data_IF_039642155747
#
_entry.id   IF_039642155747
#
_cell.length_a   1.000
_cell.length_b   1.000
_cell.length_c   1.000
_cell.angle_alpha   90.00
_cell.angle_beta   90.00
_cell.angle_gamma   90.00
#
_symmetry.space_group_name_H-M   'P 1'
#
loop_
_entity.id
_entity.type
_entity.pdbx_description
1 polymer ?
#
# COMPACT_ATOMS: atom_id res chain seq x y z
N UNK A 1 -6.31 -29.40 -7.93
CA UNK A 1 -5.16 -28.57 -7.97
C UNK A 1 -4.33 -28.99 -6.87
N UNK A 2 -3.35 -29.18 -7.18
CA UNK A 2 -2.10 -29.49 -6.73
C UNK A 2 -1.24 -28.22 -6.46
N UNK A 3 -1.24 -27.83 -4.96
CA UNK A 3 -0.84 -27.15 -4.13
C UNK A 3 0.61 -26.51 -4.65
N UNK A 4 0.67 -25.59 -5.78
CA UNK A 4 1.84 -25.15 -6.51
C UNK A 4 2.77 -24.25 -5.30
N UNK A 5 2.08 -23.58 -4.60
CA UNK A 5 2.85 -22.60 -3.80
C UNK A 5 3.20 -23.03 -2.57
N UNK A 6 3.08 -24.46 -2.47
CA UNK A 6 3.70 -25.36 -1.08
C UNK A 6 2.80 -25.08 0.06
N UNK A 7 3.79 -24.71 1.07
CA UNK A 7 3.43 -24.37 2.46
C UNK A 7 3.33 -22.99 3.02
N UNK A 8 3.73 -22.13 1.74
CA UNK A 8 3.20 -20.66 2.24
C UNK A 8 2.36 -20.48 3.09
N UNK A 9 2.26 -19.64 4.03
CA UNK A 9 1.67 -19.05 5.06
C UNK A 9 1.27 -19.89 6.35
N UNK A 10 1.67 -21.07 6.10
CA UNK A 10 1.66 -22.02 7.33
C UNK A 10 2.94 -22.35 8.06
N UNK A 11 3.24 -21.82 9.43
CA UNK A 11 4.30 -22.10 10.29
C UNK A 11 4.90 -20.55 10.09
N UNK A 12 5.88 -20.34 10.96
CA UNK A 12 7.10 -19.42 10.89
C UNK A 12 8.13 -19.66 10.07
N UNK A 13 8.42 -18.88 9.21
CA UNK A 13 9.14 -18.93 8.41
C UNK A 13 10.54 -17.83 8.24
N UNK A 14 11.84 -17.88 8.32
CA UNK A 14 12.81 -16.89 8.63
C UNK A 14 12.75 -15.97 7.99
N UNK A 15 12.73 -14.29 8.30
CA UNK A 15 13.23 -13.45 6.81
C UNK A 15 14.13 -13.77 5.75
N UNK A 16 13.67 -13.21 4.56
CA UNK A 16 15.15 -13.64 3.52
C UNK A 16 15.97 -12.40 4.00
N UNK A 17 17.40 -12.66 3.07
CA UNK A 17 18.80 -11.87 3.18
C UNK A 17 18.45 -10.70 3.03
N UNK A 18 17.19 -10.45 1.63
CA UNK A 18 16.51 -9.56 0.74
C UNK A 18 15.79 -8.65 1.67
N UNK A 19 15.35 -9.03 2.86
CA UNK A 19 13.86 -7.96 3.50
C UNK A 19 14.44 -7.20 4.27
N UNK A 20 14.00 -6.37 4.89
CA UNK A 20 14.38 -5.47 5.53
C UNK A 20 14.15 -5.82 7.17
N UNK A 21 15.46 -5.73 7.71
CA UNK A 21 15.55 -6.34 9.30
C UNK A 21 15.11 -5.58 10.11
N UNK A 22 14.16 -5.26 10.64
CA UNK A 22 14.60 -4.19 12.20
C UNK A 22 15.59 -4.39 13.02
N UNK A 23 16.73 -4.85 13.46
CA UNK A 23 17.61 -5.08 13.82
C UNK A 23 19.09 -3.91 13.22
N UNK A 24 18.36 -3.76 11.89
CA UNK A 24 19.22 -3.41 10.83
C UNK A 24 18.53 -2.38 10.35
N UNK A 25 18.11 -1.54 11.16
CA UNK A 25 16.74 -0.53 10.34
C UNK A 25 18.25 0.84 10.49
N UNK A 26 17.58 1.45 9.47
CA UNK A 26 18.31 3.11 9.42
C UNK A 26 18.23 4.32 10.55
N UNK A 27 17.16 3.71 11.03
CA UNK A 27 16.58 4.45 12.41
C UNK A 27 15.59 5.54 12.38
N UNK A 28 15.71 6.39 12.91
CA UNK A 28 14.76 7.55 13.07
C UNK A 28 15.74 9.13 13.14
N UNK A 29 14.75 9.78 12.52
CA UNK A 29 14.97 11.24 12.80
C UNK A 29 15.35 11.98 13.65
N UNK A 30 15.00 11.56 14.69
CA UNK A 30 15.06 11.73 15.86
C UNK A 30 15.31 10.44 16.87
N UNK A 31 16.43 10.35 17.82
CA UNK A 31 16.72 9.43 18.27
C UNK A 31 15.53 8.94 19.96
N UNK A 32 15.50 8.02 20.20
CA UNK A 32 14.42 7.57 20.64
C UNK A 32 14.42 6.43 21.63
N UNK A 33 14.33 5.92 23.17
CA UNK A 33 14.79 4.77 23.58
C UNK A 33 14.19 3.63 22.66
N UNK A 34 14.56 2.55 22.23
CA UNK A 34 14.16 1.85 22.19
C UNK A 34 13.03 0.63 23.18
N UNK A 35 11.96 0.16 22.14
CA UNK A 35 11.01 -1.02 23.04
C UNK A 35 11.51 -2.17 23.42
N UNK A 36 11.30 -2.35 24.72
CA UNK A 36 11.91 -3.96 24.80
C UNK A 36 10.93 -4.74 24.21
N UNK A 37 10.10 -4.61 24.36
CA UNK A 37 8.71 -5.54 23.39
C UNK A 37 8.69 -5.28 22.02
N UNK A 38 8.66 -4.50 21.34
CA UNK A 38 8.14 -4.29 20.23
C UNK A 38 9.86 -3.80 18.94
N UNK A 39 9.13 -4.40 18.08
CA UNK A 39 10.52 -3.68 16.55
C UNK A 39 10.15 -2.41 16.65
N UNK A 40 11.55 -1.62 15.89
CA UNK A 40 11.50 -0.59 15.07
C UNK A 40 9.71 -0.40 14.35
N UNK A 41 9.67 -1.25 13.09
CA UNK A 41 8.13 -1.67 12.63
C UNK A 41 6.98 -1.93 12.79
N UNK A 42 7.41 -2.31 14.17
CA UNK A 42 5.36 -2.35 14.84
C UNK A 42 5.70 -1.36 15.41
N UNK A 43 6.28 -0.43 16.60
CA UNK A 43 6.00 0.79 16.25
C UNK A 43 5.86 1.78 15.57
N UNK A 44 6.12 1.36 14.08
CA UNK A 44 5.56 2.51 13.60
C UNK A 44 4.10 2.26 12.95
N UNK A 45 3.83 0.81 13.06
CA UNK A 45 2.54 0.53 12.47
C UNK A 45 1.38 1.10 13.56
N UNK A 46 1.99 0.65 15.02
CA UNK A 46 0.97 1.59 16.27
C UNK A 46 0.75 2.74 15.77
N UNK A 47 2.02 3.77 16.00
CA UNK A 47 2.13 5.03 15.83
C UNK A 47 0.98 5.48 14.57
N UNK A 48 0.73 4.64 13.76
CA UNK A 48 0.16 4.96 12.01
C UNK A 48 -1.43 4.99 12.47
N UNK A 49 -1.84 3.70 13.10
CA UNK A 49 -2.98 3.30 13.67
C UNK A 49 -3.24 4.16 14.38
N UNK A 50 -2.89 4.85 15.83
CA UNK A 50 -2.89 5.53 16.61
C UNK A 50 -3.27 7.12 16.21
N UNK A 51 -2.83 7.70 15.16
CA UNK A 51 -2.47 9.14 14.53
C UNK A 51 -3.90 9.39 14.47
N UNK A 52 -3.91 10.46 14.61
CA UNK A 52 -4.90 11.45 13.78
C UNK A 52 -5.54 11.19 12.32
N UNK A 53 -4.36 11.29 11.57
CA UNK A 53 -4.53 11.09 10.14
C UNK A 53 -5.30 9.69 9.73
N UNK A 54 -4.97 8.73 10.45
CA UNK A 54 -5.57 7.10 10.03
C UNK A 54 -7.22 7.51 10.46
N UNK A 55 -7.39 8.03 11.70
CA UNK A 55 -9.13 8.21 12.24
C UNK A 55 -9.44 8.43 10.87
N UNK A 56 -8.87 10.17 10.37
CA UNK A 56 -9.69 10.90 9.48
C UNK A 56 -10.18 10.18 7.78
N UNK A 57 -9.39 9.10 7.95
CA UNK A 57 -9.71 8.43 6.63
C UNK A 57 -10.91 7.55 6.35
N UNK A 58 -11.46 7.73 7.67
CA UNK A 58 -13.33 7.07 7.83
C UNK A 58 -14.27 7.95 6.56
N UNK A 59 -13.51 10.02 6.64
CA UNK A 59 -14.35 10.60 6.18
C UNK A 59 -13.62 10.94 4.86
N UNK A 60 -13.06 10.35 4.34
CA UNK A 60 -12.50 10.87 2.85
C UNK A 60 -13.07 9.26 1.87
N UNK A 61 -13.91 9.45 1.11
CA UNK A 61 -14.19 8.53 0.33
C UNK A 61 -12.88 8.33 -1.05
N UNK A 62 -13.26 6.36 -1.21
CA UNK A 62 -12.31 6.30 -1.81
C UNK A 62 -12.67 6.22 -3.17
N UNK A 63 -13.88 6.37 -3.52
CA UNK A 63 -14.90 6.27 -5.37
C UNK A 63 -15.93 6.63 -5.25
N UNK A 64 -16.79 6.12 -4.35
CA UNK A 64 -18.22 6.44 -3.93
C UNK A 64 -18.66 7.32 -2.86
N UNK A 65 -19.28 8.15 -2.80
CA UNK A 65 -19.70 8.69 -1.29
C UNK A 65 -20.00 7.86 0.07
N UNK A 66 -19.30 7.39 0.58
CA UNK A 66 -19.81 6.81 1.41
C UNK A 66 -21.34 7.24 2.42
N UNK A 67 -21.80 8.59 1.92
CA UNK A 67 -23.14 8.43 2.83
C UNK A 67 -24.05 8.77 2.00
N UNK A 68 -23.88 7.74 0.90
CA UNK A 68 -24.87 7.73 -0.45
C UNK A 68 -25.10 6.13 -0.40
N UNK A 69 -24.22 5.34 0.84
CA UNK A 69 -24.99 4.24 0.93
C UNK A 69 -24.26 3.15 2.27
N UNK A 70 -24.80 2.96 2.63
CA UNK A 70 -23.57 2.32 4.20
C UNK A 70 -22.73 1.37 3.84
N UNK A 71 -22.85 0.82 2.64
CA UNK A 71 -21.60 -0.20 2.59
C UNK A 71 -20.56 0.16 1.30
N UNK A 72 -20.59 1.45 1.25
CA UNK A 72 -19.51 2.08 0.46
C UNK A 72 -18.23 2.15 0.80
N UNK A 73 -17.30 2.01 0.68
CA UNK A 73 -15.80 1.98 1.29
C UNK A 73 -15.15 3.45 1.68
N UNK A 74 -14.96 3.81 2.53
CA UNK A 74 -13.98 4.61 3.28
C UNK A 74 -12.58 4.27 2.95
N UNK A 75 -11.82 5.56 2.67
CA UNK A 75 -10.32 5.07 3.12
C UNK A 75 -9.70 4.10 3.58
N UNK A 76 -10.44 4.42 4.89
CA UNK A 76 -10.09 3.58 6.41
C UNK A 76 -10.40 2.04 5.84
N UNK A 77 -11.01 1.83 5.44
CA UNK A 77 -11.58 0.62 5.21
C UNK A 77 -10.72 -0.31 4.23
N UNK A 78 -10.15 0.36 2.90
CA UNK A 78 -9.58 0.17 2.03
C UNK A 78 -8.14 -0.14 2.61
N UNK A 79 -7.64 0.93 3.26
CA UNK A 79 -6.11 0.76 4.17
C UNK A 79 -5.56 -0.28 4.87
N UNK A 80 -7.12 -0.66 5.42
CA UNK A 80 -6.95 -2.17 5.85
C UNK A 80 -6.86 -3.49 5.81
N UNK A 81 -7.93 -3.02 4.21
CA UNK A 81 -8.12 -4.41 3.34
C UNK A 81 -6.68 -4.45 3.08
N UNK A 82 -5.97 -3.25 2.08
CA UNK A 82 -4.62 -3.31 1.61
C UNK A 82 -3.74 -3.71 2.38
N UNK A 83 -3.78 -3.79 3.61
CA UNK A 83 -2.50 -3.68 4.42
C UNK A 83 -2.69 -5.29 4.51
N UNK A 84 -4.16 -5.96 5.21
CA UNK A 84 -4.04 -7.28 5.08
C UNK A 84 -3.44 -8.08 3.73
N UNK A 85 -3.88 -7.74 2.42
CA UNK A 85 -2.62 -8.18 1.36
C UNK A 85 -1.37 -8.28 1.36
N UNK A 86 -0.93 -6.57 1.35
CA UNK A 86 0.79 -6.41 2.30
C UNK A 86 1.60 -7.32 2.95
N UNK A 87 0.30 -7.47 3.70
CA UNK A 87 0.93 -8.77 4.92
C UNK A 87 0.80 -10.23 4.43
N UNK A 88 -0.13 -10.25 3.52
CA UNK A 88 -0.20 -11.76 3.02
C UNK A 88 1.54 -12.26 1.93
N UNK A 89 1.42 -10.62 0.96
CA UNK A 89 2.75 -10.95 0.19
C UNK A 89 3.91 -10.71 0.69
N UNK A 90 3.97 -10.29 1.91
CA UNK A 90 5.42 -9.79 2.25
C UNK A 90 5.58 -11.53 3.05
N UNK A 91 4.54 -12.61 3.74
CA UNK A 91 4.35 -13.45 4.06
C UNK A 91 5.08 -14.62 3.53
N UNK A 92 4.50 -14.61 2.36
CA UNK A 92 4.72 -15.02 1.62
C UNK A 92 6.14 -15.22 0.72
N UNK A 93 6.40 -14.09 0.79
CA UNK A 93 8.13 -13.51 -0.07
C UNK A 93 9.19 -13.06 1.32
N UNK A 94 8.65 -13.60 2.36
CA UNK A 94 9.70 -13.92 3.10
C UNK A 94 10.15 -12.43 3.78
N UNK A 95 9.22 -11.01 3.37
CA UNK A 95 9.39 -10.13 4.05
C UNK A 95 9.17 -9.67 5.66
N UNK A 96 9.46 -8.48 6.11
CA UNK A 96 8.91 -8.16 7.50
C UNK A 96 7.47 -7.80 7.37
N UNK A 97 6.57 -8.51 8.11
CA UNK A 97 4.90 -8.12 8.03
C UNK A 97 4.73 -6.72 8.48
N UNK A 98 5.08 -6.62 9.45
CA UNK A 98 4.98 -4.97 10.11
C UNK A 98 5.37 -4.18 9.61
N UNK A 99 6.34 -3.67 8.92
CA UNK A 99 7.16 -2.88 7.83
C UNK A 99 5.88 -3.15 6.83
N UNK A 100 5.68 -4.18 5.67
CA UNK A 100 4.73 -4.26 4.64
C UNK A 100 2.96 -3.45 5.17
N UNK A 101 2.29 -3.81 6.31
CA UNK A 101 1.37 -3.22 7.24
C UNK A 101 1.41 -1.89 7.26
N UNK A 102 2.64 -1.63 8.16
CA UNK A 102 2.94 0.11 8.33
C UNK A 102 3.10 0.78 7.12
N UNK A 103 3.52 0.91 6.10
CA UNK A 103 3.35 1.60 4.92
C UNK A 103 2.12 1.24 3.81
N UNK A 104 1.35 0.24 3.78
CA UNK A 104 0.01 0.24 3.44
C UNK A 104 -0.82 1.05 4.46
N UNK A 105 -0.85 0.99 5.99
CA UNK A 105 -2.09 1.63 6.45
C UNK A 105 -1.45 2.94 6.18
N UNK A 106 -0.30 3.77 5.67
CA UNK A 106 0.42 5.22 5.94
C UNK A 106 -0.01 5.95 4.41
N UNK A 107 0.07 4.84 3.01
CA UNK A 107 -0.10 5.54 2.03
C UNK A 107 -0.95 6.53 1.82
N UNK A 108 -2.03 6.25 2.18
CA UNK A 108 -3.63 7.29 1.50
C UNK A 108 -3.58 8.50 2.56
N UNK A 109 -2.74 8.48 3.49
CA UNK A 109 -3.31 10.10 4.79
C UNK A 109 -3.29 11.07 3.62
N UNK A 110 -2.44 11.71 2.66
CA UNK A 110 -2.60 12.71 1.78
C UNK A 110 -3.50 13.27 1.30
N UNK A 111 -4.31 11.88 1.14
CA UNK A 111 -5.49 12.47 -0.28
C UNK A 111 -6.45 13.51 0.61
N UNK A 112 -6.72 13.75 -0.60
CA UNK A 112 -7.98 14.79 -0.55
C UNK A 112 -9.20 14.15 -0.53
N UNK A 113 -10.45 15.28 0.14
CA UNK A 113 -11.31 14.69 -0.54
C UNK A 113 -11.96 14.21 -1.84
N UNK A 114 -12.69 13.72 -2.22
CA UNK A 114 -13.04 13.18 -4.00
C UNK A 114 -11.93 12.77 -4.26
N UNK A 115 -10.98 11.94 -3.84
CA UNK A 115 -9.94 11.33 -4.13
C UNK A 115 -9.03 12.27 -4.97
N UNK A 116 -8.32 11.57 -6.53
CA UNK A 116 -7.88 12.53 -7.12
C UNK A 116 -8.14 13.22 -7.97
N UNK A 117 -9.66 13.25 -8.62
CA UNK A 117 -10.48 15.08 -8.70
C UNK A 117 -10.16 15.92 -7.63
N UNK A 118 -10.27 15.75 -6.26
CA UNK A 118 -10.16 16.57 -5.42
C UNK A 118 -8.55 17.10 -5.53
N UNK A 119 -7.66 16.11 -5.75
CA UNK A 119 -6.47 16.31 -5.28
C UNK A 119 -5.72 17.58 -7.11
N UNK A 120 -6.55 16.83 -8.13
CA UNK A 120 -6.19 18.11 -9.27
C UNK A 120 -6.97 18.99 -9.21
N UNK A 121 -8.33 19.19 -8.69
CA UNK A 121 -8.49 20.94 -8.95
C UNK A 121 -7.82 21.35 -7.59
N UNK A 122 -7.13 20.79 -6.66
CA UNK A 122 -6.26 21.14 -5.75
C UNK A 122 -5.00 21.67 -5.80
N UNK A 123 -4.59 21.11 -6.96
CA UNK A 123 -2.89 21.15 -7.72
C UNK A 123 -3.07 22.27 -8.17
N UNK A 124 -4.10 22.26 -9.12
CA UNK A 124 -4.38 23.73 -10.15
C UNK A 124 -4.47 24.64 -9.20
N UNK A 125 -5.20 24.81 -8.15
CA UNK A 125 -5.38 26.41 -7.54
C UNK A 125 -3.71 26.54 -6.63
N UNK A 126 -2.88 25.71 -5.95
CA UNK A 126 -1.74 25.16 -5.65
C UNK A 126 -0.83 25.99 -6.18
N UNK A 127 -0.50 26.02 -7.55
CA UNK A 127 0.53 25.78 -8.78
C UNK A 127 1.68 26.82 -7.90
N UNK A 128 0.85 28.10 -8.17
CA UNK A 128 1.84 29.38 -7.67
C UNK A 128 2.34 28.80 -6.31
N UNK A 129 2.22 28.04 -5.49
CA UNK A 129 2.59 27.26 -4.26
C UNK A 129 3.73 26.38 -4.21
N UNK A 130 3.74 25.97 -5.46
CA UNK A 130 4.85 24.78 -5.90
C UNK A 130 3.45 23.48 -5.75
N UNK A 131 2.04 23.66 -6.45
CA UNK A 131 1.32 22.39 -6.27
C UNK A 131 0.46 22.00 -4.84
N UNK A 132 0.04 20.63 -5.60
CA UNK A 132 -0.45 19.59 -4.20
C UNK A 132 -0.04 18.42 -5.04
N UNK A 133 0.29 17.17 -3.71
CA UNK A 133 0.40 16.11 -3.97
C UNK A 133 0.57 15.16 -3.27
N UNK A 134 -0.30 14.09 -3.24
CA UNK A 134 -0.77 13.77 -2.34
C UNK A 134 0.33 12.57 -1.26
N UNK A 135 1.31 12.08 -1.73
CA UNK A 135 2.16 11.29 -0.85
C UNK A 135 3.07 12.60 -0.30
N UNK A 136 3.59 13.44 -1.15
CA UNK A 136 4.21 14.72 -0.30
C UNK A 136 3.49 15.11 1.17
N UNK A 137 2.23 15.03 0.68
CA UNK A 137 1.16 15.34 1.75
C UNK A 137 0.87 14.39 2.73
N UNK A 138 1.04 13.55 2.54
CA UNK A 138 1.29 12.06 3.29
C UNK A 138 2.74 12.43 4.23
N UNK A 139 3.56 12.40 3.88
CA UNK A 139 5.35 12.57 4.47
C UNK A 139 4.49 13.66 4.98
N UNK A 140 4.42 15.06 4.78
CA UNK A 140 4.47 16.45 5.49
C UNK A 140 3.19 15.66 6.99
N UNK A 141 2.04 15.19 6.56
CA UNK A 141 1.47 14.61 8.19
C UNK A 141 1.89 13.76 8.60
N UNK A 142 2.81 12.87 8.75
CA UNK A 142 3.74 11.96 9.54
C UNK A 142 5.35 12.46 9.74
N UNK A 143 5.85 13.49 9.27
CA UNK A 143 6.46 13.92 9.60
C UNK A 143 6.37 15.52 10.22
N UNK A 144 5.52 16.06 10.53
CA UNK A 144 5.39 17.63 10.59
C UNK A 144 3.93 17.98 11.44
N UNK A 145 3.19 17.45 10.84
CA UNK A 145 1.73 17.42 11.19
C UNK A 145 0.69 17.20 12.59
N UNK A 146 1.57 15.48 12.61
CA UNK A 146 0.86 14.68 13.69
C UNK A 146 1.49 15.81 14.67
N UNK A 147 0.91 15.73 15.77
CA UNK A 147 1.45 16.71 17.38
C UNK A 147 1.08 15.80 18.39
N UNK A 148 1.60 14.60 18.62
CA UNK A 148 1.46 13.41 19.21
C UNK A 148 2.30 13.29 20.66
N UNK A 149 3.87 13.64 20.14
CA UNK A 149 4.77 13.58 21.31
C UNK A 149 4.98 15.05 21.60
N UNK A 150 6.21 14.57 22.65
CA UNK A 150 6.32 16.27 23.89
C UNK A 150 7.61 16.53 22.88
N UNK A 151 8.80 15.67 22.47
CA UNK A 151 10.12 16.02 21.79
C UNK A 151 10.52 16.13 20.68
N UNK A 152 8.85 16.26 19.89
CA UNK A 152 9.10 16.22 18.35
C UNK A 152 7.62 16.37 17.29
N UNK A 153 7.65 17.20 16.35
CA UNK A 153 6.57 16.99 15.64
C UNK A 153 6.26 15.90 15.04
N UNK A 154 5.28 15.46 14.24
CA UNK A 154 5.18 14.01 13.56
C UNK A 154 5.16 12.79 14.25
N UNK A 155 5.57 11.57 13.87
CA UNK A 155 5.60 10.28 14.35
C UNK A 155 6.79 9.80 14.32
N UNK A 156 7.78 10.74 13.79
CA UNK A 156 8.81 9.82 14.17
C UNK A 156 8.91 8.70 13.46
N UNK A 157 8.83 8.12 12.62
CA UNK A 157 8.52 6.96 11.46
C UNK A 157 10.17 6.09 11.09
N UNK A 158 10.33 5.48 10.85
CA UNK A 158 11.66 5.10 10.38
C UNK A 158 11.76 5.07 9.11
N UNK A 159 13.45 4.89 8.97
CA UNK A 159 13.62 5.39 7.69
C UNK A 159 12.78 4.16 6.32
N UNK A 160 12.67 3.30 6.52
CA UNK A 160 11.69 1.95 5.78
C UNK A 160 10.59 2.40 5.15
N UNK A 161 9.95 2.82 6.53
CA UNK A 161 8.45 3.35 6.58
C UNK A 161 8.14 4.56 5.92
N UNK A 162 9.37 5.42 5.79
CA UNK A 162 9.36 6.90 5.14
C UNK A 162 9.59 6.45 3.72
N UNK A 163 10.57 5.74 3.60
CA UNK A 163 10.74 5.40 2.47
C UNK A 163 9.66 4.71 1.55
N UNK A 164 9.64 3.71 1.87
CA UNK A 164 8.14 3.36 1.61
C UNK A 164 6.87 4.19 1.45
N UNK A 165 6.68 5.19 2.06
CA UNK A 165 5.52 5.99 1.73
C UNK A 165 5.72 6.85 0.59
N UNK A 166 7.23 7.31 0.35
CA UNK A 166 7.63 8.01 -0.32
C UNK A 166 7.56 7.46 -1.98
N UNK A 167 8.22 6.48 -1.85
CA UNK A 167 8.50 5.20 -2.98
C UNK A 167 8.21 3.81 -3.30
N UNK A 168 6.65 3.66 -3.05
CA UNK A 168 6.20 2.62 -3.49
C UNK A 168 5.69 2.54 -4.48
N UNK A 169 6.03 3.85 -5.35
CA UNK A 169 5.42 3.49 -6.85
C UNK A 169 6.41 3.46 -7.46
N UNK A 170 7.76 3.49 -7.08
CA UNK A 170 9.03 3.31 -7.46
C UNK A 170 9.68 4.96 -7.54
N UNK A 171 11.49 4.81 -7.99
CA UNK A 171 12.32 5.82 -7.60
C UNK A 171 11.17 7.65 -7.98
N UNK A 172 11.65 8.27 -7.64
CA UNK A 172 11.03 9.66 -7.69
C UNK A 172 12.08 10.11 -8.90
N UNK A 173 13.28 10.63 -9.20
CA UNK A 173 14.35 10.77 -9.53
C UNK A 173 15.13 9.66 -10.19
N UNK A 174 16.13 10.03 -11.51
CA UNK A 174 17.05 9.84 -11.97
C UNK A 174 18.28 9.76 -11.02
N UNK A 175 19.49 9.24 -11.71
CA UNK A 175 21.08 9.00 -10.87
C UNK A 175 21.34 10.57 -10.93
N UNK A 176 21.19 11.61 -11.36
CA UNK A 176 21.59 12.94 -11.37
C UNK A 176 20.48 13.91 -11.25
N UNK A 177 19.16 13.22 -10.03
CA UNK A 177 18.47 14.11 -9.70
C UNK A 177 17.42 14.58 -9.94
N UNK A 178 17.26 14.58 -11.23
CA UNK A 178 16.25 15.21 -12.06
C UNK A 178 15.24 13.57 -12.01
N UNK A 179 13.73 14.89 -11.60
CA UNK A 179 12.56 14.08 -11.54
C UNK A 179 11.85 13.43 -12.52
N UNK A 180 11.38 11.97 -12.48
CA UNK A 180 11.30 10.74 -13.33
C UNK A 180 9.80 11.36 -14.39
N UNK A 181 8.43 12.03 -13.18
CA UNK A 181 7.37 12.35 -13.47
C UNK A 181 6.99 13.81 -13.36
N UNK A 182 8.32 14.61 -13.77
CA UNK A 182 8.04 16.07 -13.30
C UNK A 182 8.85 16.27 -12.22
N UNK A 183 8.64 17.68 -11.62
CA UNK A 183 9.78 18.20 -10.25
C UNK A 183 9.07 17.14 -9.17
N UNK A 184 10.33 16.89 -8.28
CA UNK A 184 10.25 16.34 -7.41
C UNK A 184 9.21 17.05 -6.52
N UNK A 185 8.53 17.09 -5.34
CA UNK A 185 7.61 18.30 -5.00
C UNK A 185 7.88 18.57 -3.54
N UNK A 186 8.12 19.72 -3.39
CA UNK A 186 9.06 20.76 -2.28
C UNK A 186 9.23 19.91 -0.92
N UNK A 187 8.22 19.21 -0.48
CA UNK A 187 8.26 18.65 1.19
C UNK A 187 8.86 17.37 0.94
N UNK A 188 9.17 16.82 0.17
CA UNK A 188 9.84 15.70 -0.41
C UNK A 188 11.32 15.57 -0.24
N UNK A 189 11.29 16.68 -1.09
CA UNK A 189 13.00 17.46 -1.41
C UNK A 189 13.35 17.67 0.35
N UNK A 190 12.53 18.57 0.64
CA UNK A 190 13.36 19.40 1.94
C UNK A 190 13.21 18.43 3.16
N UNK A 191 12.61 17.27 3.33
CA UNK A 191 12.21 16.01 4.21
C UNK A 191 14.18 15.43 3.60
N UNK A 192 14.55 15.45 2.56
CA UNK A 192 15.61 13.95 2.32
C UNK A 192 16.84 15.19 2.52
N UNK A 193 16.62 16.17 2.41
CA UNK A 193 17.70 16.95 2.68
C UNK A 193 18.45 16.86 3.91
N UNK A 194 17.12 15.94 5.07
CA UNK A 194 17.62 16.18 6.60
C UNK A 194 18.04 14.89 6.78
N UNK A 195 16.96 13.40 6.06
CA UNK A 195 16.88 12.24 6.02
C UNK A 195 16.58 11.42 4.51
N UNK A 196 17.95 11.52 4.03
CA UNK A 196 18.06 11.48 2.45
C UNK A 196 17.19 9.99 2.42
N UNK A 197 16.10 9.94 1.47
CA UNK A 197 15.44 8.90 1.32
C UNK A 197 15.93 7.93 -0.13
N UNK A 198 17.17 8.24 -0.72
CA UNK A 198 17.32 7.68 -1.88
C UNK A 198 16.67 7.56 -3.05
N UNK A 199 15.96 8.97 -3.64
CA UNK A 199 15.16 9.27 -4.28
C UNK A 199 15.42 8.25 -5.59
N UNK A 200 16.55 8.54 -5.86
CA UNK A 200 16.79 7.70 -7.20
C UNK A 200 16.55 6.01 -7.17
N UNK A 201 16.63 5.29 -5.74
CA UNK A 201 16.45 3.61 -5.57
C UNK A 201 14.88 3.76 -5.66
N UNK A 202 14.58 2.54 -5.92
CA UNK A 202 13.64 1.43 -5.79
C UNK A 202 13.40 1.50 -4.05
N UNK A 203 11.86 1.43 -3.62
CA UNK A 203 12.42 0.42 -2.13
C UNK A 203 12.26 -0.12 -1.95
N UNK A 204 11.93 -0.60 -0.89
CA UNK A 204 12.55 -2.38 -0.11
C UNK A 204 11.44 -3.28 -0.63
N UNK A 205 11.30 -4.68 -0.55
CA UNK A 205 10.32 -5.21 -0.56
C UNK A 205 9.40 -5.43 -0.43
N UNK A 206 9.09 -4.67 1.16
CA UNK A 206 7.91 -4.44 1.94
C UNK A 206 6.90 -3.25 1.19
N UNK A 207 7.63 -2.27 0.64
CA UNK A 207 6.76 -1.02 -0.05
C UNK A 207 6.78 -2.03 -1.29
N UNK A 208 7.29 -2.64 -2.11
CA UNK A 208 6.92 -2.91 -3.32
C UNK A 208 5.41 -3.79 -3.10
N UNK A 209 5.67 -4.87 -1.83
CA UNK A 209 4.34 -5.78 -1.79
C UNK A 209 2.96 -4.58 -1.02
N UNK A 210 3.36 -3.44 -0.38
CA UNK A 210 2.01 -2.45 -0.31
C UNK A 210 1.80 -1.96 -1.57
N UNK A 211 2.05 -1.48 -2.53
CA UNK A 211 2.57 -1.40 -3.75
C UNK A 211 1.12 -2.18 -4.50
N UNK A 212 1.49 -3.26 -4.29
CA UNK A 212 0.90 -3.71 -5.55
C UNK A 212 -0.35 -4.81 -4.62
N UNK A 213 0.05 -5.01 -3.89
CA UNK A 213 -1.39 -4.86 -2.80
C UNK A 213 -2.81 -3.64 -2.57
N UNK A 214 -2.13 -2.75 -2.86
CA UNK A 214 -2.99 -1.29 -3.11
C UNK A 214 -3.56 -1.32 -4.63
N UNK A 215 -2.80 -2.05 -5.42
CA UNK A 215 -3.41 -2.39 -6.88
C UNK A 215 -4.57 -3.34 -7.04
N UNK A 216 -4.00 -4.12 -6.13
CA UNK A 216 -5.04 -5.76 -6.14
C UNK A 216 -6.07 -5.37 -5.65
N UNK A 217 -6.38 -4.07 -4.64
CA UNK A 217 -7.60 -4.03 -3.72
C UNK A 217 -8.26 -3.02 -4.38
N UNK A 218 -7.47 -2.12 -5.17
CA UNK A 218 -8.33 -1.02 -5.78
C UNK A 218 -9.05 -1.49 -7.00
N UNK A 219 -8.45 -2.83 -7.69
CA UNK A 219 -9.34 -3.25 -9.05
C UNK A 219 -10.14 -3.97 -8.58
N UNK A 220 -10.22 -4.71 -7.45
CA UNK A 220 -11.72 -5.47 -6.59
C UNK A 220 -12.54 -4.77 -6.20
N UNK A 221 -12.26 -4.02 -5.70
CA UNK A 221 -12.72 -3.08 -4.62
C UNK A 221 -13.58 -2.22 -5.62
N UNK A 222 -13.39 -1.07 -6.86
CA UNK A 222 -14.07 -0.50 -7.81
C UNK A 222 -15.29 -1.64 -8.96
N UNK A 223 -14.86 -2.80 -8.65
CA UNK A 223 -16.01 -3.51 -9.14
C UNK A 223 -17.10 -3.79 -8.47
N UNK A 224 -16.59 -4.34 -6.86
CA UNK A 224 -17.43 -4.37 -5.79
C UNK A 224 -18.54 -3.22 -5.42
N UNK A 225 -17.74 -2.09 -5.41
CA UNK A 225 -18.50 -0.99 -5.53
C UNK A 225 -19.30 -0.60 -6.42
N UNK A 226 -18.55 -0.83 -7.89
CA UNK A 226 -19.72 -0.49 -9.26
C UNK A 226 -20.55 -1.22 -9.26
N UNK A 227 -20.50 -2.82 -8.98
CA UNK A 227 -21.81 -3.55 -8.92
C UNK A 227 -22.79 -3.64 -8.20
N UNK A 228 -22.58 -2.71 -6.72
CA UNK A 228 -23.36 -1.86 -5.74
C UNK A 228 -23.86 -1.11 -6.24
N UNK A 229 -23.43 0.01 -7.18
CA UNK A 229 -23.52 1.46 -7.71
C UNK A 229 -24.48 1.08 -8.80
N UNK A 230 -24.69 -0.07 -9.53
CA UNK A 230 -25.57 -0.57 -10.53
C UNK A 230 -24.85 -0.19 -11.66
N UNK A 231 -23.34 0.51 -11.26
CA UNK A 231 -23.01 0.63 -12.94
C UNK A 231 -21.96 -0.24 -13.81
N UNK A 232 -21.49 -1.43 -13.24
CA UNK A 232 -21.64 -2.26 -13.30
C UNK A 232 -22.46 -3.94 -13.28
N UNK A 233 -22.81 -4.65 -14.48
CA UNK A 233 -23.26 -6.08 -13.93
C UNK A 233 -22.46 -7.36 -14.05
N UNK A 234 -22.93 -7.95 -13.73
CA UNK A 234 -22.19 -9.31 -13.72
C UNK A 234 -22.00 -9.99 -15.13
N UNK A 235 -22.86 -9.65 -16.19
CA UNK A 235 -23.00 -9.93 -17.43
C UNK A 235 -21.57 -8.87 -17.93
N UNK A 236 -21.60 -7.79 -17.80
CA UNK A 236 -20.62 -6.55 -18.49
C UNK A 236 -19.34 -8.04 -18.20
N UNK A 237 -19.03 -8.01 -16.91
CA UNK A 237 -17.58 -8.89 -16.39
C UNK A 237 -17.58 -9.72 -17.13
N UNK A 238 -18.43 -10.43 -17.83
CA UNK A 238 -18.28 -11.97 -17.91
C UNK A 238 -17.33 -11.02 -19.31
N UNK A 239 -17.24 -10.32 -20.38
CA UNK A 239 -16.83 -9.91 -21.31
C UNK A 239 -14.88 -9.83 -21.16
N UNK A 240 -14.64 -9.58 -19.57
CA UNK A 240 -13.53 -8.97 -19.12
C UNK A 240 -12.71 -10.39 -18.71
N UNK A 241 -11.61 -10.49 -19.44
CA UNK A 241 -10.73 -11.41 -19.44
C UNK A 241 -10.55 -12.56 -17.83
N UNK A 242 -10.18 -11.82 -16.84
CA UNK A 242 -9.63 -12.09 -15.60
C UNK A 242 -11.21 -12.59 -15.17
N UNK A 243 -12.11 -11.12 -14.72
CA UNK A 243 -13.66 -11.90 -14.01
C UNK A 243 -14.34 -12.84 -14.67
N UNK A 244 -14.27 -12.82 -15.99
CA UNK A 244 -15.20 -13.61 -17.41
C UNK A 244 -14.85 -15.17 -16.81
N UNK A 245 -13.65 -14.97 -16.87
CA UNK A 245 -13.33 -16.45 -16.25
C UNK A 245 -13.32 -16.95 -15.24
N UNK A 246 -13.82 -16.22 -14.08
CA UNK A 246 -13.49 -16.47 -12.91
C UNK A 246 -15.13 -16.78 -12.45
N UNK A 247 -16.22 -15.55 -12.96
CA UNK A 247 -17.40 -15.98 -13.21
C UNK A 247 -17.91 -17.39 -13.72
N UNK A 248 -17.62 -17.72 -15.33
CA UNK A 248 -17.88 -19.21 -15.50
C UNK A 248 -17.31 -20.37 -14.91
N UNK A 249 -16.41 -20.36 -13.65
CA UNK A 249 -15.93 -21.38 -12.74
C UNK A 249 -16.92 -21.32 -11.73
N UNK A 250 -17.43 -19.98 -11.32
CA UNK A 250 -18.12 -19.89 -10.39
C UNK A 250 -20.17 -20.44 -10.65
N UNK A 251 -20.12 -20.16 -11.52
CA UNK A 251 -21.35 -20.54 -12.46
C UNK A 251 -21.51 -21.94 -12.72
N UNK A 252 -20.67 -22.53 -13.47
CA UNK A 252 -19.94 -24.05 -13.33
C UNK A 252 -20.59 -25.02 -12.40
N UNK A 253 -19.67 -24.29 -10.95
CA UNK A 253 -19.98 -24.84 -9.80
C UNK A 253 -20.64 -25.03 -8.51
N UNK A 254 -21.60 -23.70 -8.80
CA UNK A 254 -23.15 -22.84 -8.60
C UNK A 254 -23.62 -22.62 -8.96
N UNK A 255 -25.31 -23.69 -9.65
CA UNK A 255 -26.23 -23.26 -10.43
C UNK A 255 -27.02 -22.49 -10.20
N UNK A 256 -27.15 -22.54 -8.74
CA UNK A 256 -27.84 -21.27 -8.15
C UNK A 256 -27.84 -20.41 -7.20
N UNK A 257 -26.51 -19.40 -7.51
CA UNK A 257 -26.38 -18.57 -6.99
C UNK A 257 -27.16 -16.87 -7.02
N UNK A 258 -27.67 -16.45 -6.49
CA UNK A 258 -28.09 -15.15 -6.90
C UNK A 258 -27.14 -14.20 -7.05
N UNK A 259 -27.28 -12.97 -7.46
CA UNK A 259 -26.14 -12.19 -8.53
C UNK A 259 -25.54 -11.58 -6.75
N UNK A 260 -25.85 -11.28 -5.74
CA UNK A 260 -25.04 -10.62 -4.95
C UNK A 260 -23.75 -11.67 -4.39
N UNK A 261 -24.47 -12.82 -4.00
CA UNK A 261 -23.61 -14.08 -3.84
C UNK A 261 -22.43 -14.38 -4.19
N UNK A 262 -22.59 -14.49 -6.17
CA UNK A 262 -22.06 -14.94 -7.26
C UNK A 262 -21.06 -13.31 -6.96
N UNK A 263 -21.03 -12.38 -7.15
CA UNK A 263 -20.31 -10.95 -6.96
C UNK A 263 -19.08 -11.19 -5.73
N UNK A 264 -19.35 -11.61 -4.80
CA UNK A 264 -18.52 -12.21 -3.23
C UNK A 264 -17.85 -12.98 -3.80
N UNK A 265 -18.38 -13.87 -4.60
CA UNK A 265 -17.44 -15.28 -4.95
C UNK A 265 -16.57 -15.02 -5.84
N UNK A 266 -16.82 -13.79 -7.01
CA UNK A 266 -15.80 -12.95 -7.63
C UNK A 266 -14.70 -12.60 -7.13
N UNK A 267 -15.19 -11.77 -6.15
CA UNK A 267 -14.49 -10.20 -5.49
C UNK A 267 -13.37 -11.50 -4.83
N UNK A 268 -13.35 -12.15 -3.85
CA UNK A 268 -12.75 -13.48 -3.15
C UNK A 268 -11.73 -13.86 -3.85
N UNK A 269 -12.22 -14.60 -5.64
CA UNK A 269 -11.60 -15.10 -6.33
C UNK A 269 -10.36 -14.44 -7.03
N UNK A 270 -11.07 -13.66 -7.47
CA UNK A 270 -10.20 -12.54 -8.00
C UNK A 270 -8.88 -11.92 -7.07
N UNK A 271 -9.20 -11.26 -5.96
CA UNK A 271 -8.06 -11.54 -4.92
C UNK A 271 -7.39 -12.61 -5.13
N UNK A 272 -7.57 -13.39 -4.99
CA UNK A 272 -6.78 -14.55 -4.77
C UNK A 272 -6.21 -14.86 -5.51
N UNK A 273 -6.55 -15.25 -6.78
CA UNK A 273 -5.77 -15.36 -8.14
C UNK A 273 -4.64 -13.90 -8.63
N UNK A 274 -4.93 -12.79 -8.07
CA UNK A 274 -3.76 -11.84 -7.80
C UNK A 274 -3.24 -12.02 -7.01
N UNK A 275 -3.17 -12.17 -5.83
CA UNK A 275 -2.53 -12.50 -5.05
C UNK A 275 -1.33 -13.42 -5.45
N UNK A 276 -1.80 -15.16 -5.73
CA UNK A 276 -1.03 -16.00 -6.30
C UNK A 276 -0.02 -15.86 -7.37
N UNK A 277 -0.58 -14.66 -8.40
CA UNK A 277 0.00 -14.54 -9.72
C UNK A 277 1.16 -13.56 -9.57
N UNK A 278 1.16 -12.65 -8.47
CA UNK A 278 2.29 -11.63 -8.09
C UNK A 278 3.16 -12.35 -7.19
N UNK A 279 2.71 -13.30 -6.08
CA UNK A 279 3.45 -14.69 -5.26
C UNK A 279 5.06 -15.41 -6.24
N UNK A 280 3.96 -15.96 -7.34
CA UNK A 280 4.41 -17.13 -8.15
C UNK A 280 5.28 -15.92 -9.28
N UNK A 281 4.82 -15.07 -9.75
CA UNK A 281 5.67 -13.77 -10.97
C UNK A 281 7.09 -13.44 -9.98
N UNK A 282 6.65 -13.28 -8.77
CA UNK A 282 7.74 -12.31 -7.78
C UNK A 282 8.54 -13.10 -7.37
N UNK A 283 8.58 -14.61 -6.76
CA UNK A 283 9.50 -15.78 -6.32
C UNK A 283 10.37 -16.16 -7.39
N UNK A 284 9.77 -16.36 -8.83
CA UNK A 284 10.58 -16.76 -9.98
C UNK A 284 11.67 -15.64 -10.13
N UNK A 285 10.97 -14.47 -10.12
CA UNK A 285 12.25 -12.96 -10.01
C UNK A 285 13.43 -12.71 -9.14
N UNK A 286 13.02 -13.31 -7.85
CA UNK A 286 14.02 -13.24 -6.67
C UNK A 286 14.60 -14.23 -7.27
N UNK A 287 14.46 -15.58 -7.29
CA UNK A 287 15.55 -16.91 -7.68
C UNK A 287 16.40 -16.57 -8.99
N UNK A 288 16.08 -15.63 -9.87
CA UNK A 288 16.39 -14.95 -11.06
C UNK A 288 17.77 -14.38 -10.52
N UNK A 289 17.32 -13.23 -9.90
CA UNK A 289 18.03 -11.81 -9.52
C UNK A 289 19.12 -12.47 -8.72
N UNK A 290 18.23 -13.56 -7.03
CA UNK A 290 19.11 -13.48 -5.98
C UNK A 290 19.47 -12.51 -5.71
N UNK A 291 18.99 -11.51 -4.99
CA UNK A 291 19.16 -10.21 -4.03
C UNK A 291 19.60 -10.95 -2.80
N UNK A 292 21.26 -10.72 -2.53
CA UNK A 292 21.99 -10.26 -0.89
C UNK A 292 21.24 -9.85 0.15
N UNK A 293 20.30 -8.93 0.37
CA UNK A 293 19.93 -7.33 1.11
C UNK A 293 18.96 -7.24 0.33
N UNK A 294 18.87 -6.45 1.48
CA UNK A 294 17.28 -4.63 1.24
C UNK A 294 17.79 -4.16 0.03
N UNK A 295 18.92 -3.60 0.35
CA UNK A 295 20.06 -2.82 -0.72
C UNK A 295 19.69 -3.43 -1.87
N UNK A 296 19.87 -4.67 -1.96
CA UNK A 296 20.09 -5.31 -3.32
C UNK A 296 18.84 -5.14 -4.44
N UNK A 297 17.68 -5.05 -3.70
CA UNK A 297 16.48 -4.97 -3.97
C UNK A 297 16.12 -3.08 -4.37
N UNK A 298 16.44 -2.63 -4.05
CA UNK A 298 16.60 -1.16 -3.73
C UNK A 298 17.53 -0.75 -5.41
N UNK A 299 18.57 -1.43 -5.64
CA UNK A 299 19.24 -0.71 -6.85
C UNK A 299 18.55 -1.44 -7.75
#
# INVERSE_FOLDING_TARGET
>A
MTNELGDIGFGYRPRAAYACDPAKSRGRLFDEVESPTRTPFQRDRDRIIHSTAFRRLKHKTQVFIAHEGDHYRTRLTHSIEVAQIARALARALRGDEDLAEAVALVHDFGHTPFGHTGEDALNEKMVTWGGFDHNAQSLRIVTRLEARYAEFDGLNLTWETLEGLVKHNGPLTDANGKGLKGPVPQAIRDYSELHDLELDRFAGIEAQCAAIADDIAYNTHDIDDGLRAGLLTLDMLEEVSLPGTILKGVRSRYHSLDDVRTGHELMRRQITAMVEDVIKSTTANLDRIRPRSADAVRA
#
